data_IF_933343511582
#
_entry.id   IF_933343511582
#
_cell.length_a   1.000
_cell.length_b   1.000
_cell.length_c   1.000
_cell.angle_alpha   90.00
_cell.angle_beta   90.00
_cell.angle_gamma   90.00
#
_symmetry.space_group_name_H-M   'P 1'
#
loop_
_entity.id
_entity.type
_entity.pdbx_description
1 polymer ?
#
# COMPACT_ATOMS: atom_id res chain seq x y z
N UNK A 1 -9.53 -23.24 -3.49
CA UNK A 1 -10.26 -24.46 -2.68
C UNK A 1 -10.84 -23.99 -1.24
N UNK A 2 -11.74 -25.01 -0.41
CA UNK A 2 -12.44 -24.86 0.87
C UNK A 2 -12.25 -25.55 1.44
N UNK A 3 -11.81 -25.85 2.82
CA UNK A 3 -11.23 -26.44 3.98
C UNK A 3 -12.06 -25.81 5.24
N UNK A 4 -12.57 -26.88 6.39
CA UNK A 4 -12.83 -26.72 7.48
C UNK A 4 -11.47 -26.99 8.32
N UNK A 5 -10.94 -25.87 9.06
CA UNK A 5 -9.62 -26.34 9.74
C UNK A 5 -10.59 -25.70 11.47
N UNK A 6 -9.80 -26.49 12.90
CA UNK A 6 -10.00 -25.67 13.79
C UNK A 6 -9.12 -24.65 14.25
N UNK A 7 -9.23 -23.44 14.87
CA UNK A 7 -8.71 -22.48 15.47
C UNK A 7 -7.37 -23.59 16.16
N UNK A 8 -7.53 -24.12 16.76
CA UNK A 8 -6.05 -24.92 17.16
C UNK A 8 -5.18 -24.88 16.05
N UNK A 9 -5.37 -25.58 14.60
CA UNK A 9 -4.94 -26.09 13.49
C UNK A 9 -4.42 -24.77 12.80
N UNK A 10 -5.12 -23.63 12.94
CA UNK A 10 -4.45 -22.40 12.45
C UNK A 10 -3.57 -21.40 13.71
N UNK A 11 -3.75 -21.90 14.74
CA UNK A 11 -2.50 -20.96 15.51
C UNK A 11 -1.46 -21.92 15.69
N UNK A 12 -1.39 -23.37 15.21
CA UNK A 12 -0.22 -23.91 15.12
C UNK A 12 0.55 -23.46 13.85
N UNK A 13 -0.12 -22.98 12.72
CA UNK A 13 0.44 -22.79 11.82
C UNK A 13 1.08 -21.10 11.96
N UNK A 14 0.27 -20.47 12.87
CA UNK A 14 1.16 -19.02 13.13
C UNK A 14 2.27 -19.49 14.00
N UNK A 15 2.19 -20.08 15.07
CA UNK A 15 3.50 -21.09 16.07
C UNK A 15 5.01 -20.96 15.11
N UNK A 16 4.28 -21.91 13.75
CA UNK A 16 5.43 -22.11 12.75
C UNK A 16 5.90 -21.46 11.60
N UNK A 17 5.10 -19.96 11.71
CA UNK A 17 5.24 -19.08 11.21
C UNK A 17 5.21 -19.25 9.58
N UNK A 18 3.82 -20.30 9.75
CA UNK A 18 3.24 -20.86 8.33
C UNK A 18 1.95 -19.95 7.69
N UNK A 19 1.46 -19.16 8.62
CA UNK A 19 0.68 -17.89 8.61
C UNK A 19 1.63 -16.67 9.13
N UNK A 20 1.60 -15.72 7.75
CA UNK A 20 1.81 -14.40 7.96
C UNK A 20 0.59 -13.80 8.48
N UNK A 21 1.25 -13.30 10.00
CA UNK A 21 -0.24 -12.23 9.98
C UNK A 21 0.67 -10.64 10.21
N UNK A 22 0.74 -10.40 8.86
CA UNK A 22 1.80 -9.33 8.39
C UNK A 22 1.08 -7.86 9.16
N UNK A 23 1.53 -7.12 9.97
CA UNK A 23 1.42 -5.99 10.52
C UNK A 23 1.43 -4.63 9.48
N UNK A 24 2.38 -4.82 8.72
CA UNK A 24 2.76 -3.40 7.73
C UNK A 24 1.41 -3.53 6.71
N UNK A 25 1.09 -5.00 6.28
CA UNK A 25 0.02 -4.51 5.21
C UNK A 25 -1.47 -4.40 5.48
N UNK A 26 -2.27 -4.25 6.56
CA UNK A 26 -3.06 -4.28 7.04
C UNK A 26 -3.11 -2.93 8.23
N UNK A 27 -4.61 -2.44 8.42
CA UNK A 27 -4.50 -1.23 9.31
C UNK A 27 -4.22 -1.60 10.73
N UNK A 28 -3.32 -0.68 11.15
CA UNK A 28 -3.15 -0.60 12.95
C UNK A 28 -4.38 -1.38 13.72
N UNK A 29 -4.05 -2.95 14.21
CA UNK A 29 -5.23 -3.10 15.01
C UNK A 29 -6.24 -2.59 15.69
N UNK A 30 -7.15 -2.24 14.89
CA UNK A 30 -7.80 -1.46 15.08
C UNK A 30 -9.46 -2.33 16.21
N UNK A 31 -9.48 -3.19 16.71
CA UNK A 31 -10.55 -3.95 17.63
C UNK A 31 -10.25 -3.49 19.21
N UNK A 32 -10.55 -2.87 19.84
CA UNK A 32 -10.18 -2.37 21.34
C UNK A 32 -10.47 -3.78 22.24
N UNK A 33 -10.08 -3.98 23.29
CA UNK A 33 -10.29 -5.83 23.63
C UNK A 33 -11.34 -5.71 24.30
N UNK A 34 -12.51 -4.92 24.29
CA UNK A 34 -14.27 -5.21 24.26
C UNK A 34 -14.44 -6.32 23.23
N UNK A 35 -14.18 -5.94 21.74
CA UNK A 35 -14.77 -6.20 20.89
C UNK A 35 -13.86 -7.44 20.74
N UNK A 36 -12.57 -7.92 21.01
CA UNK A 36 -11.77 -8.85 20.78
C UNK A 36 -12.52 -10.31 22.19
N UNK A 37 -12.84 -9.43 23.19
CA UNK A 37 -12.70 -10.48 24.45
C UNK A 37 -14.99 -11.39 23.95
N UNK A 38 -15.31 -9.95 23.30
CA UNK A 38 -16.70 -11.19 22.22
C UNK A 38 -16.86 -11.76 21.35
N UNK A 39 -15.47 -11.89 20.46
CA UNK A 39 -15.01 -12.77 19.80
C UNK A 39 -14.87 -14.13 20.32
N UNK A 40 -14.10 -13.92 21.62
CA UNK A 40 -13.54 -15.11 22.29
C UNK A 40 -14.57 -15.72 23.31
N UNK A 41 -15.92 -15.16 23.63
CA UNK A 41 -16.87 -15.59 24.09
C UNK A 41 -17.99 -16.22 22.88
N UNK A 42 -17.89 -15.50 21.81
CA UNK A 42 -18.60 -15.81 20.74
C UNK A 42 -18.32 -17.88 20.22
N UNK A 43 -16.49 -18.16 20.49
CA UNK A 43 -16.16 -19.47 20.28
C UNK A 43 -16.53 -20.26 21.99
N UNK A 44 -16.91 -19.54 23.01
CA UNK A 44 -16.89 -20.32 24.16
C UNK A 44 -18.38 -20.67 24.29
N UNK A 45 -19.56 -19.75 23.47
CA UNK A 45 -20.78 -19.88 23.82
C UNK A 45 -21.21 -20.67 22.04
N UNK A 46 -20.18 -21.04 21.45
CA UNK A 46 -20.45 -21.84 19.80
C UNK A 46 -21.16 -21.11 18.76
N UNK A 47 -21.07 -19.81 19.19
CA UNK A 47 -21.67 -18.94 17.82
C UNK A 47 -20.36 -19.10 16.53
N UNK A 48 -21.42 -19.35 15.33
CA UNK A 48 -20.49 -19.94 14.18
C UNK A 48 -19.67 -18.35 13.77
N UNK A 49 -18.36 -18.57 13.54
CA UNK A 49 -17.86 -17.33 13.23
C UNK A 49 -17.76 -17.03 11.59
N UNK A 50 -17.48 -15.80 10.87
CA UNK A 50 -17.53 -16.27 9.42
C UNK A 50 -16.27 -16.43 8.87
N UNK A 51 -15.97 -17.32 7.56
CA UNK A 51 -15.13 -17.57 7.27
C UNK A 51 -14.15 -17.04 7.21
N UNK A 52 -12.93 -17.83 6.91
CA UNK A 52 -11.67 -16.94 6.63
C UNK A 52 -11.38 -17.01 4.94
N UNK A 53 -10.43 -16.04 4.89
CA UNK A 53 -9.70 -15.73 3.45
C UNK A 53 -8.90 -16.52 3.54
N UNK A 54 -7.75 -16.31 2.62
CA UNK A 54 -6.24 -17.27 2.70
C UNK A 54 -5.54 -17.15 1.45
N UNK A 55 -4.51 -16.55 1.41
CA UNK A 55 -3.72 -16.73 -0.29
C UNK A 55 -2.90 -18.07 0.30
N UNK A 56 -3.20 -19.34 -0.39
CA UNK A 56 -2.03 -20.07 -0.05
C UNK A 56 -1.46 -20.80 -1.07
N UNK A 57 -1.13 -19.70 -2.51
CA UNK A 57 -0.20 -19.92 -3.43
C UNK A 57 1.39 -20.12 -3.08
N UNK A 58 1.69 -19.91 -2.10
CA UNK A 58 2.80 -20.31 -1.02
C UNK A 58 2.12 -21.29 -0.09
N UNK A 59 3.10 -23.05 -0.34
CA UNK A 59 2.50 -23.88 0.38
C UNK A 59 2.76 -23.85 1.93
N UNK A 60 4.48 -23.02 1.83
CA UNK A 60 5.00 -22.97 2.98
C UNK A 60 4.65 -21.64 4.38
N UNK A 61 4.06 -20.87 3.29
CA UNK A 61 3.21 -19.19 3.98
C UNK A 61 2.09 -19.32 3.34
N UNK A 62 1.28 -18.80 4.41
CA UNK A 62 -0.14 -18.60 3.97
C UNK A 62 -0.25 -17.40 4.32
N UNK A 63 -1.45 -16.37 3.40
CA UNK A 63 -1.11 -14.97 3.56
C UNK A 63 -2.84 -14.70 3.91
N UNK A 64 -3.01 -14.30 5.06
CA UNK A 64 -4.78 -13.56 5.50
C UNK A 64 -4.98 -12.38 4.82
N UNK A 65 -5.95 -12.92 4.48
CA UNK A 65 -6.75 -12.17 3.31
C UNK A 65 -8.08 -11.21 4.02
N UNK A 66 -8.82 -11.86 4.47
CA UNK A 66 -9.97 -11.67 6.15
C UNK A 66 -9.86 -12.22 6.90
N UNK A 67 -10.13 -12.12 7.83
CA UNK A 67 -9.73 -12.41 9.08
C UNK A 67 -9.38 -12.28 10.04
N UNK A 68 -8.07 -11.09 9.61
CA UNK A 68 -6.51 -10.96 10.35
C UNK A 68 -6.81 -10.56 11.99
N UNK A 69 -7.95 -9.75 12.35
CA UNK A 69 -8.22 -9.09 13.32
C UNK A 69 -9.11 -10.56 14.54
N UNK A 70 -9.63 -11.49 13.63
CA UNK A 70 -9.91 -12.52 14.33
C UNK A 70 -9.04 -13.10 14.94
N UNK A 71 -8.31 -13.43 13.84
CA UNK A 71 -6.94 -14.69 14.08
C UNK A 71 -6.02 -13.85 15.13
N UNK A 72 -5.39 -12.55 14.98
CA UNK A 72 -4.58 -11.78 15.87
C UNK A 72 -5.18 -11.98 17.19
N UNK A 73 -6.73 -11.71 17.37
CA UNK A 73 -7.28 -11.60 18.90
C UNK A 73 -7.05 -12.81 19.33
N UNK A 74 -7.12 -14.26 18.60
CA UNK A 74 -6.90 -15.43 18.97
C UNK A 74 -5.91 -15.54 19.20
N UNK A 75 -5.15 -15.71 19.07
CA UNK A 75 -3.27 -15.10 18.92
C UNK A 75 -2.93 -14.64 20.16
N UNK A 76 -3.12 -13.82 19.99
CA UNK A 76 -3.16 -12.57 21.40
C UNK A 76 -3.74 -13.74 22.67
N UNK A 77 -4.91 -13.85 22.58
CA UNK A 77 -5.66 -14.53 23.80
C UNK A 77 -4.96 -16.06 24.02
N UNK A 78 -4.44 -17.02 23.11
CA UNK A 78 -4.26 -18.32 23.38
C UNK A 78 -2.67 -18.07 23.21
N UNK A 79 -2.34 -17.31 22.50
CA UNK A 79 -0.24 -18.09 22.10
C UNK A 79 0.28 -17.05 23.51
N UNK A 80 -0.32 -15.62 23.50
CA UNK A 80 0.47 -15.00 24.13
C UNK A 80 -0.08 -14.20 25.25
N UNK A 81 -1.29 -14.72 25.62
CA UNK A 81 -2.04 -14.87 27.32
C UNK A 81 -2.02 -13.49 27.77
N UNK A 82 -2.23 -12.15 26.51
CA UNK A 82 -2.20 -10.73 26.60
C UNK A 82 -3.08 -10.14 26.79
N UNK A 83 -4.77 -10.62 26.43
CA UNK A 83 -6.06 -10.30 26.52
C UNK A 83 -6.62 -10.93 27.62
N UNK A 84 -7.16 -9.99 28.92
CA UNK A 84 -7.68 -10.18 29.54
C UNK A 84 -9.15 -9.88 29.37
N UNK A 85 -9.86 -11.18 29.21
CA UNK A 85 -11.72 -10.86 28.71
C UNK A 85 -12.21 -9.44 29.50
N UNK A 86 -13.26 -8.64 29.00
CA UNK A 86 -13.58 -7.61 29.12
C UNK A 86 -15.23 -7.41 28.20
N UNK A 87 -16.09 -6.84 29.00
CA UNK A 87 -17.58 -6.39 27.87
C UNK A 87 -17.73 -7.43 27.65
N UNK A 88 -17.56 -8.87 28.12
CA UNK A 88 -18.83 -9.98 27.72
C UNK A 88 -19.76 -9.62 27.96
N UNK A 89 -21.00 -10.43 26.83
CA UNK A 89 -22.48 -10.08 26.85
C UNK A 89 -22.87 -11.12 27.92
N UNK A 90 -22.54 -12.72 27.63
CA UNK A 90 -23.46 -13.47 28.45
C UNK A 90 -22.51 -14.13 29.89
N UNK A 91 -21.00 -14.42 29.59
CA UNK A 91 -20.21 -14.99 30.41
C UNK A 91 -19.67 -13.83 30.93
N UNK A 92 -19.55 -12.48 31.13
CA UNK A 92 -19.05 -11.67 32.25
C UNK A 92 -19.22 -11.93 33.36
N UNK A 93 -20.00 -12.25 34.14
CA UNK A 93 -19.41 -12.59 35.53
C UNK A 93 -18.56 -13.70 35.75
N UNK A 94 -18.77 -14.64 35.24
CA UNK A 94 -17.84 -15.71 35.12
C UNK A 94 -16.02 -15.57 35.28
N UNK A 95 -16.41 -14.75 33.59
CA UNK A 95 -14.60 -14.66 32.49
C UNK A 95 -14.40 -13.21 32.50
N UNK A 96 -15.14 -12.39 32.59
CA UNK A 96 -14.56 -10.81 32.69
C UNK A 96 -13.07 -10.70 33.61
N UNK A 97 -11.96 -10.33 32.93
CA UNK A 97 -10.37 -9.94 33.72
C UNK A 97 -9.75 -11.57 33.70
N UNK A 98 -10.32 -13.13 33.28
CA UNK A 98 -9.55 -13.93 32.79
C UNK A 98 -8.89 -13.71 31.60
N UNK A 99 -7.70 -14.22 31.89
CA UNK A 99 -6.80 -14.51 30.47
C UNK A 99 -6.79 -16.23 30.32
N UNK A 100 -6.46 -16.94 29.14
CA UNK A 100 -6.43 -18.07 28.48
C UNK A 100 -6.39 -19.03 29.48
N UNK A 101 -5.05 -18.88 30.23
CA UNK A 101 -4.28 -19.81 31.30
C UNK A 101 -5.30 -19.98 32.80
N UNK A 102 -6.07 -18.47 32.66
CA UNK A 102 -6.99 -18.75 34.13
C UNK A 102 -8.13 -19.22 33.41
N UNK A 103 -8.38 -20.02 32.50
CA UNK A 103 -9.73 -20.61 32.28
C UNK A 103 -10.40 -22.21 32.57
N UNK A 104 -10.66 -23.15 32.95
CA UNK A 104 -11.06 -23.83 32.40
C UNK A 104 -10.69 -25.02 31.25
N UNK A 105 -9.73 -26.17 31.76
CA UNK A 105 -9.16 -26.97 30.47
C UNK A 105 -10.43 -26.92 29.72
N UNK A 106 -11.89 -27.70 29.82
CA UNK A 106 -12.78 -27.58 28.73
C UNK A 106 -13.33 -25.95 28.18
N UNK A 107 -13.00 -25.15 28.76
CA UNK A 107 -13.30 -23.83 27.95
C UNK A 107 -11.65 -23.93 26.93
N UNK A 108 -10.73 -23.96 27.25
CA UNK A 108 -9.74 -23.68 26.28
C UNK A 108 -9.65 -24.34 25.31
N UNK A 109 -10.15 -25.84 25.43
CA UNK A 109 -10.22 -27.03 24.53
C UNK A 109 -11.45 -26.26 23.88
N UNK A 110 -12.79 -25.72 23.98
CA UNK A 110 -13.79 -25.17 23.31
C UNK A 110 -13.19 -24.39 22.44
N UNK A 111 -12.06 -23.50 22.62
CA UNK A 111 -11.63 -22.56 21.96
C UNK A 111 -10.86 -23.37 20.87
N UNK A 112 -9.91 -24.13 20.93
CA UNK A 112 -8.87 -25.29 20.17
C UNK A 112 -9.96 -25.70 19.40
N UNK A 113 -11.06 -26.60 19.40
CA UNK A 113 -11.77 -27.35 18.84
C UNK A 113 -12.90 -26.32 17.79
N UNK A 114 -13.25 -25.34 18.07
CA UNK A 114 -13.69 -24.40 17.21
C UNK A 114 -13.52 -24.21 15.80
N UNK A 115 -14.18 -24.85 14.99
CA UNK A 115 -14.37 -25.27 13.68
C UNK A 115 -14.95 -23.72 12.60
N UNK A 116 -13.55 -23.87 11.68
CA UNK A 116 -14.11 -22.38 10.74
C UNK A 116 -13.69 -22.80 9.10
N UNK A 117 -14.22 -22.37 8.31
CA UNK A 117 -14.36 -22.37 7.10
C UNK A 117 -12.90 -21.71 6.58
N UNK A 118 -12.21 -22.26 5.90
CA UNK A 118 -11.09 -21.29 5.31
C UNK A 118 -11.38 -21.65 3.82
N UNK A 119 -11.27 -20.45 3.11
CA UNK A 119 -11.33 -20.39 1.54
C UNK A 119 -9.61 -20.44 1.10
N UNK A 120 -9.02 -20.90 0.32
CA UNK A 120 -7.68 -20.53 0.20
C UNK A 120 -7.68 -20.60 -1.35
N UNK A 121 -6.81 -19.49 -1.78
CA UNK A 121 -7.01 -19.01 -3.11
C UNK A 121 -5.56 -20.39 -3.16
N UNK A 122 -5.42 -21.21 -3.94
CA UNK A 122 -4.34 -21.99 -4.33
C UNK A 122 -3.42 -21.56 -5.40
N UNK A 123 -2.28 -22.75 -5.28
CA UNK A 123 -1.42 -21.89 -6.35
C UNK A 123 -1.72 -22.34 -7.95
N UNK A 124 -1.32 -21.43 -8.96
CA UNK A 124 -1.69 -21.72 -9.92
C UNK A 124 -2.66 -20.23 -10.31
N UNK A 125 -3.64 -20.02 -9.25
CA UNK A 125 -4.80 -18.96 -9.59
C UNK A 125 -3.88 -17.66 -10.19
N UNK A 126 -4.82 -17.05 -11.32
CA UNK A 126 -4.36 -16.27 -12.10
C UNK A 126 -3.76 -14.67 -11.46
N UNK A 127 -2.74 -14.24 -11.07
CA UNK A 127 -2.85 -13.03 -10.77
C UNK A 127 -3.65 -11.81 -10.48
N UNK A 128 -4.40 -11.85 -11.97
CA UNK A 128 -5.19 -10.86 -11.79
C UNK A 128 -6.35 -11.03 -11.31
N UNK A 129 -7.02 -12.52 -10.95
CA UNK A 129 -8.29 -13.60 -10.26
C UNK A 129 -7.79 -13.64 -8.89
N UNK A 130 -6.73 -13.43 -8.54
CA UNK A 130 -6.19 -13.39 -7.08
C UNK A 130 -6.71 -11.48 -6.55
N UNK A 131 -5.83 -10.81 -7.34
CA UNK A 131 -5.96 -9.37 -7.29
C UNK A 131 -7.68 -8.73 -6.75
N UNK A 132 -8.56 -9.56 -8.04
CA UNK A 132 -10.32 -9.60 -7.92
C UNK A 132 -10.80 -10.18 -6.31
N UNK A 133 -9.94 -11.05 -6.08
CA UNK A 133 -10.86 -11.73 -5.01
C UNK A 133 -10.52 -10.88 -3.95
N UNK A 134 -9.39 -10.12 -3.80
CA UNK A 134 -8.58 -9.55 -2.51
C UNK A 134 -9.67 -8.26 -2.84
N UNK A 135 -9.73 -7.91 -3.82
CA UNK A 135 -10.72 -6.55 -3.57
C UNK A 135 -11.81 -6.80 -3.00
N UNK A 136 -12.43 -7.85 -3.75
CA UNK A 136 -14.00 -8.24 -3.31
C UNK A 136 -14.53 -8.48 -1.71
N UNK A 137 -13.20 -9.49 -1.41
CA UNK A 137 -13.48 -10.12 -0.27
C UNK A 137 -13.34 -8.68 0.74
N UNK A 138 -12.28 -7.96 0.96
CA UNK A 138 -12.21 -6.57 1.44
C UNK A 138 -13.05 -5.39 1.38
N UNK A 139 -14.31 -5.45 0.24
CA UNK A 139 -15.19 -4.56 0.29
C UNK A 139 -16.67 -4.96 1.13
N UNK A 140 -16.72 -5.22 1.97
CA UNK A 140 -17.50 -5.38 3.34
C UNK A 140 -17.06 -4.45 4.38
N UNK A 141 -15.63 -3.91 4.62
CA UNK A 141 -15.43 -3.56 5.30
C UNK A 141 -15.12 -1.81 4.93
N UNK A 142 -13.86 -0.87 5.36
CA UNK A 142 -13.10 -0.23 4.14
C UNK A 142 -11.96 -0.39 3.77
N UNK A 143 -12.54 -0.89 2.75
CA UNK A 143 -11.42 -1.51 1.39
C UNK A 143 -10.38 -0.86 1.27
N UNK A 144 -9.41 -2.04 1.17
CA UNK A 144 -7.93 -1.87 0.80
C UNK A 144 -7.57 -0.98 -0.24
N UNK A 145 -6.56 -0.25 -0.59
CA UNK A 145 -6.14 0.24 -1.29
C UNK A 145 -5.26 -0.25 -2.41
N UNK A 146 -5.09 0.04 -3.99
CA UNK A 146 -4.34 -0.70 -5.00
C UNK A 146 -2.88 -1.12 -4.61
N UNK A 147 -2.65 -0.02 -3.75
CA UNK A 147 -0.96 -0.71 -3.00
C UNK A 147 -1.00 -1.18 -2.09
N UNK A 148 -2.18 -1.03 -1.15
CA UNK A 148 -2.21 -1.76 -0.09
C UNK A 148 -1.97 -3.51 -0.87
N UNK A 149 -3.07 -3.92 -1.04
CA UNK A 149 -3.65 -5.02 -2.46
C UNK A 149 -2.26 -5.78 -2.70
N UNK A 150 -1.61 -4.60 -3.37
CA UNK A 150 -0.01 -4.60 -4.36
C UNK A 150 0.78 -5.33 -3.10
N UNK A 151 1.12 -4.78 -2.02
CA UNK A 151 1.74 -4.79 -0.91
C UNK A 151 2.01 -6.55 -0.44
N UNK A 152 0.78 -6.50 -0.71
CA UNK A 152 0.72 -8.12 -0.18
C UNK A 152 0.43 -9.21 -1.23
N UNK A 153 0.07 -8.70 -2.36
CA UNK A 153 -0.09 -9.81 -3.44
C UNK A 153 1.87 -10.05 -4.02
N UNK A 154 2.37 -8.93 -3.94
CA UNK A 154 4.18 -9.28 -4.25
C UNK A 154 5.24 -8.98 -3.48
N UNK A 155 5.09 -9.94 -2.35
CA UNK A 155 5.92 -9.92 -1.05
C UNK A 155 7.52 -10.21 -1.63
N UNK A 156 8.26 -9.21 -1.38
CA UNK A 156 9.86 -9.32 -2.10
C UNK A 156 10.57 -7.79 -1.30
N UNK A 157 11.67 -7.78 -1.71
CA UNK A 157 12.55 -6.95 -1.43
C UNK A 157 12.33 -5.45 -2.01
N UNK A 158 11.26 -5.46 -3.26
CA UNK A 158 10.16 -4.02 -3.47
C UNK A 158 9.57 -3.66 -2.53
N UNK A 159 8.78 -4.31 -1.60
CA UNK A 159 8.35 -3.70 -0.63
C UNK A 159 9.46 -2.76 0.35
N UNK A 160 10.45 -3.47 1.12
CA UNK A 160 11.16 -2.65 1.63
C UNK A 160 11.54 -1.49 1.10
N UNK A 161 12.56 -1.69 0.11
CA UNK A 161 12.92 -0.49 -1.15
C UNK A 161 12.24 0.42 -1.06
N UNK A 162 10.86 0.07 -1.45
CA UNK A 162 10.08 1.47 -1.81
C UNK A 162 9.57 1.84 -0.63
N UNK A 163 9.65 1.69 0.70
CA UNK A 163 9.51 1.73 1.69
C UNK A 163 10.69 2.98 2.21
N UNK A 164 11.88 2.63 2.00
CA UNK A 164 13.11 2.91 2.11
C UNK A 164 13.49 4.40 1.53
N UNK A 165 12.47 4.23 0.36
CA UNK A 165 13.01 5.65 -0.50
C UNK A 165 11.88 6.71 -0.17
N UNK A 166 10.34 6.00 -0.01
CA UNK A 166 9.41 6.45 1.08
C UNK A 166 9.89 7.73 2.46
N UNK A 167 10.67 7.07 2.58
CA UNK A 167 11.17 7.46 4.18
C UNK A 167 12.07 8.54 4.09
N UNK A 168 12.94 8.45 2.68
CA UNK A 168 13.75 9.37 2.80
C UNK A 168 13.85 10.90 3.03
N UNK A 169 14.83 11.51 3.14
CA UNK A 169 14.71 12.82 3.32
C UNK A 169 14.61 13.83 2.04
N UNK A 170 15.12 13.28 0.93
CA UNK A 170 14.80 14.10 -0.67
C UNK A 170 13.46 13.88 -1.32
N UNK A 171 12.36 12.70 -0.58
CA UNK A 171 10.67 12.60 -0.66
C UNK A 171 10.09 13.37 0.12
N UNK A 172 10.42 13.51 1.29
CA UNK A 172 9.90 13.97 2.32
C UNK A 172 9.78 15.62 2.56
N UNK A 173 11.08 16.27 1.83
CA UNK A 173 11.48 17.65 1.60
C UNK A 173 10.69 17.91 0.29
N UNK A 174 10.27 17.56 -0.91
CA UNK A 174 10.10 17.79 -2.09
C UNK A 174 8.47 17.23 -1.68
N UNK A 175 7.95 16.99 -1.26
CA UNK A 175 6.51 16.73 -0.97
C UNK A 175 6.06 17.40 0.27
N UNK A 176 7.14 18.23 1.12
CA UNK A 176 6.88 18.86 2.53
C UNK A 176 5.95 18.24 3.38
N UNK A 177 6.71 16.94 3.40
CA UNK A 177 6.07 15.74 4.14
C UNK A 177 4.76 15.72 4.56
N UNK A 178 3.88 15.64 3.59
CA UNK A 178 2.47 16.29 3.68
C UNK A 178 1.77 14.88 2.94
N UNK A 179 2.85 13.86 2.62
CA UNK A 179 1.70 12.49 2.45
C UNK A 179 1.60 11.82 3.35
N UNK A 180 -0.02 11.83 3.61
CA UNK A 180 -0.79 10.29 4.52
C UNK A 180 -0.30 9.11 4.56
N UNK A 181 1.04 8.61 4.94
CA UNK A 181 1.48 6.90 4.66
C UNK A 181 0.64 5.73 4.84
N UNK A 182 -0.59 6.35 6.03
CA UNK A 182 -2.01 5.24 6.42
C UNK A 182 -1.98 4.02 5.34
N UNK A 183 -2.06 3.99 3.96
CA UNK A 183 -2.85 4.00 3.36
C UNK A 183 -1.45 3.26 1.95
N UNK A 184 -0.34 3.03 2.29
CA UNK A 184 1.21 3.62 1.59
C UNK A 184 1.17 4.47 0.18
N UNK A 185 0.13 5.54 0.50
CA UNK A 185 0.35 6.58 -1.00
C UNK A 185 1.72 7.01 -1.20
N UNK A 186 2.17 6.94 -0.20
CA UNK A 186 3.97 7.49 -0.43
C UNK A 186 4.43 6.39 -1.21
N UNK A 187 4.48 4.97 -0.83
CA UNK A 187 4.85 3.69 -1.42
C UNK A 187 4.41 3.70 -2.87
N UNK A 188 2.95 4.13 -2.88
CA UNK A 188 2.89 4.15 -4.49
C UNK A 188 3.38 5.25 -5.38
N UNK A 189 3.44 6.27 -5.14
CA UNK A 189 4.27 7.60 -5.67
C UNK A 189 5.47 7.05 -5.89
N UNK A 190 6.16 6.19 -5.23
CA UNK A 190 7.82 5.83 -5.30
C UNK A 190 7.76 5.19 -6.66
N UNK A 191 7.05 3.91 -5.90
CA UNK A 191 6.38 3.00 -7.56
C UNK A 191 6.15 3.57 -8.89
N UNK A 192 5.82 4.75 -8.53
CA UNK A 192 5.04 5.33 -9.53
C UNK A 192 5.75 5.88 -10.58
N UNK A 193 6.98 6.41 -10.18
CA UNK A 193 8.27 7.12 -10.29
C UNK A 193 9.19 6.23 -11.03
N UNK A 194 9.62 5.09 -10.01
CA UNK A 194 10.31 3.40 -10.64
C UNK A 194 9.60 3.34 -12.21
N UNK A 195 8.43 3.11 -12.29
CA UNK A 195 8.01 2.55 -12.94
C UNK A 195 7.89 2.99 -14.62
N UNK A 196 7.83 4.34 -14.22
CA UNK A 196 7.68 5.42 -15.42
C UNK A 196 9.22 6.05 -16.04
N UNK A 197 10.04 6.00 -15.00
CA UNK A 197 11.49 5.74 -15.37
C UNK A 197 12.31 4.19 -16.05
N UNK A 198 11.88 3.37 -15.38
CA UNK A 198 12.11 1.87 -16.45
C UNK A 198 11.44 1.98 -17.32
N UNK A 199 10.08 1.97 -17.70
CA UNK A 199 9.07 1.86 -18.63
C UNK A 199 8.56 3.30 -19.29
N UNK A 200 9.13 3.67 -20.49
CA UNK A 200 8.66 4.77 -20.47
C UNK A 200 7.14 5.05 -21.47
N UNK A 201 6.56 6.40 -20.66
CA UNK A 201 5.31 6.33 -21.06
C UNK A 201 4.67 6.37 -22.27
N UNK A 202 5.36 6.51 -23.41
CA UNK A 202 5.56 6.53 -24.50
C UNK A 202 4.83 4.47 -24.93
N UNK A 203 5.67 3.87 -24.22
CA UNK A 203 5.24 2.36 -24.09
C UNK A 203 4.53 2.19 -22.93
N UNK A 204 3.58 2.78 -22.49
CA UNK A 204 2.67 2.07 -21.30
C UNK A 204 1.56 2.34 -22.26
N UNK A 205 0.47 0.90 -22.19
CA UNK A 205 -0.51 0.40 -23.14
C UNK A 205 -1.74 -0.26 -22.02
N UNK A 206 -1.14 -0.33 -21.27
CA UNK A 206 -2.31 -1.68 -20.22
C UNK A 206 -2.52 -0.28 -19.01
N UNK A 207 -3.90 -1.29 -17.93
CA UNK A 207 -4.22 -0.33 -17.50
C UNK A 207 -3.31 -0.36 -15.86
N UNK A 208 -2.91 1.05 -14.88
CA UNK A 208 -2.26 0.85 -13.57
C UNK A 208 -1.98 0.21 -13.18
N UNK A 209 -3.16 -0.49 -12.83
CA UNK A 209 -3.01 -1.43 -11.50
C UNK A 209 -1.92 -2.60 -11.94
N UNK A 210 -2.45 -3.08 -13.14
CA UNK A 210 -1.07 -4.40 -13.88
C UNK A 210 -0.42 -3.58 -14.08
N UNK A 211 0.21 -2.55 -15.01
CA UNK A 211 1.70 -1.91 -15.14
C UNK A 211 2.45 -2.03 -13.85
N UNK A 212 1.87 -1.12 -12.59
CA UNK A 212 2.16 -1.20 -11.12
C UNK A 212 2.52 -2.21 -10.57
N UNK A 213 2.12 -3.69 -11.01
CA UNK A 213 2.26 -4.92 -10.46
C UNK A 213 3.14 -5.86 -11.27
N UNK A 214 3.63 -5.22 -12.61
CA UNK A 214 4.53 -6.15 -13.14
C UNK A 214 5.95 -5.24 -13.08
N UNK A 215 6.12 -4.02 -12.70
CA UNK A 215 6.76 -3.03 -11.86
C UNK A 215 7.32 -4.07 -10.31
N UNK A 216 6.70 -3.81 -9.86
CA UNK A 216 6.98 -4.67 -8.66
C UNK A 216 7.33 -5.77 -8.50
N UNK A 217 6.94 -6.42 -9.52
CA UNK A 217 7.55 -8.00 -9.93
C UNK A 217 9.38 -7.57 -10.48
N UNK A 218 9.22 -6.85 -11.40
CA UNK A 218 10.63 -6.20 -11.89
C UNK A 218 12.01 -5.79 -10.74
N UNK A 219 11.20 -5.50 -9.90
CA UNK A 219 12.20 -4.63 -8.80
C UNK A 219 12.26 -6.06 -7.74
N UNK A 220 11.36 -7.14 -7.55
CA UNK A 220 11.85 -8.06 -6.58
C UNK A 220 12.51 -9.46 -7.28
N UNK A 221 12.82 -8.97 -8.66
CA UNK A 221 13.93 -9.47 -9.19
C UNK A 221 15.10 -8.96 -9.35
N UNK A 222 15.66 -7.54 -9.22
CA UNK A 222 16.54 -6.83 -9.81
C UNK A 222 17.52 -6.77 -8.57
N UNK A 223 19.23 -6.89 -9.08
CA UNK A 223 20.63 -7.08 -7.97
C UNK A 223 19.97 -5.44 -7.15
N UNK A 224 21.09 -5.71 -6.16
CA UNK A 224 21.33 -4.51 -5.17
C UNK A 224 21.89 -3.69 -5.96
N UNK A 225 22.87 -3.12 -7.02
CA UNK A 225 23.43 -2.72 -7.99
C UNK A 225 22.38 -1.79 -8.52
N UNK A 226 21.46 -2.49 -9.09
CA UNK A 226 20.36 -2.07 -9.87
C UNK A 226 19.86 -1.21 -8.88
N UNK A 227 19.03 -2.03 -7.78
CA UNK A 227 18.10 -0.97 -7.05
C UNK A 227 19.21 0.25 -6.64
N UNK A 228 20.03 0.12 -6.03
CA UNK A 228 20.91 1.28 -5.53
C UNK A 228 21.29 2.57 -6.45
N UNK A 229 21.52 2.07 -7.82
CA UNK A 229 20.89 2.98 -9.25
C UNK A 229 19.56 3.48 -9.24
N UNK A 230 19.01 2.80 -8.68
CA UNK A 230 17.24 3.53 -9.44
C UNK A 230 17.07 4.62 -7.78
N UNK A 231 17.49 4.10 -6.90
CA UNK A 231 17.54 4.97 -5.55
C UNK A 231 18.16 6.30 -5.45
N UNK A 232 19.50 6.57 -6.42
CA UNK A 232 20.26 7.66 -6.57
C UNK A 232 19.55 8.60 -7.70
N UNK A 233 19.04 7.89 -8.52
CA UNK A 233 18.42 8.71 -9.44
C UNK A 233 16.77 9.08 -9.10
N UNK A 234 16.36 8.42 -8.18
CA UNK A 234 15.10 9.21 -7.69
C UNK A 234 15.43 10.18 -6.20
N UNK A 235 16.65 10.05 -5.62
CA UNK A 235 17.15 11.04 -4.14
C UNK A 235 17.05 12.55 -5.66
N UNK A 236 17.96 12.04 -6.45
CA UNK A 236 18.67 13.05 -7.17
C UNK A 236 17.22 14.15 -7.61
N UNK A 237 16.17 13.33 -7.94
CA UNK A 237 15.26 13.88 -8.93
C UNK A 237 13.89 14.45 -8.17
N UNK A 238 14.06 14.06 -6.55
CA UNK A 238 13.33 14.83 -5.43
C UNK A 238 14.31 15.76 -4.62
N UNK A 239 15.43 15.59 -4.91
CA UNK A 239 16.20 17.05 -4.49
C UNK A 239 16.21 18.30 -5.75
N UNK A 240 16.33 17.87 -6.76
CA UNK A 240 16.14 18.58 -8.24
C UNK A 240 14.22 19.06 -7.88
N UNK A 241 13.28 18.58 -7.89
CA UNK A 241 12.12 19.33 -7.37
C UNK A 241 11.73 19.81 -6.43
N UNK A 242 12.37 19.76 -5.48
CA UNK A 242 12.39 20.53 -4.05
C UNK A 242 13.21 22.21 -4.60
N UNK A 243 14.03 21.96 -4.98
CA UNK A 243 14.64 22.85 -5.57
C UNK A 243 14.05 24.43 -6.73
N UNK A 244 13.45 23.73 -7.48
CA UNK A 244 12.91 24.47 -8.47
C UNK A 244 11.16 24.27 -8.54
N UNK A 245 10.44 23.81 -7.46
CA UNK A 245 9.00 24.39 -6.96
C UNK A 245 8.98 24.82 -5.10
N UNK A 246 10.23 24.92 -4.62
CA UNK A 246 9.77 24.62 -3.45
C UNK A 246 8.82 24.24 -2.55
N UNK A 247 7.95 24.63 -1.93
CA UNK A 247 6.42 24.14 -1.27
C UNK A 247 5.72 23.26 -2.27
N UNK A 248 5.77 24.06 -3.36
CA UNK A 248 4.75 23.83 -4.35
C UNK A 248 4.98 22.20 -5.26
N UNK A 249 6.24 21.89 -5.16
CA UNK A 249 6.42 20.48 -5.59
C UNK A 249 5.12 19.49 -5.84
N UNK A 250 4.84 19.14 -6.99
CA UNK A 250 4.03 17.90 -7.04
C UNK A 250 2.43 18.38 -7.05
N UNK A 251 2.09 19.41 -7.41
CA UNK A 251 0.67 20.15 -6.11
C UNK A 251 0.44 21.38 -7.86
N UNK A 252 -0.85 21.08 -7.86
CA UNK A 252 -1.53 22.04 -8.81
C UNK A 252 -1.46 23.41 -8.77
N UNK A 253 -0.89 24.14 -9.59
CA UNK A 253 -1.09 25.86 -9.32
C UNK A 253 -1.64 25.96 -10.10
N UNK A 254 -2.35 27.22 -10.05
CA UNK A 254 -3.47 27.80 -10.82
C UNK A 254 -3.41 29.69 -10.60
N UNK A 255 -2.59 29.69 -10.09
CA UNK A 255 -2.04 31.09 -9.63
C UNK A 255 -0.65 31.28 -8.89
N UNK A 256 -0.10 32.48 -8.39
CA UNK A 256 0.96 32.84 -8.27
C UNK A 256 1.08 32.67 -6.54
N UNK A 257 -0.85 33.09 -6.11
CA UNK A 257 -1.56 33.43 -5.11
C UNK A 257 -2.42 32.44 -4.40
N UNK A 258 -2.13 32.41 -3.45
CA UNK A 258 -3.45 30.72 -2.71
C UNK A 258 -2.29 29.87 -1.88
N UNK A 259 -3.59 28.87 -1.44
CA UNK A 259 -3.29 27.79 -0.78
C UNK A 259 -2.07 27.00 -1.27
N UNK A 260 -2.02 26.15 -0.82
CA UNK A 260 -1.16 24.63 -1.16
C UNK A 260 -2.08 23.91 -1.84
N UNK A 261 -2.60 23.59 -2.90
CA UNK A 261 -2.95 22.25 -2.78
C UNK A 261 -2.51 20.82 -2.15
N UNK A 262 -3.22 19.60 -2.38
CA UNK A 262 -2.97 18.23 -1.96
C UNK A 262 -1.58 17.75 -2.63
N UNK A 263 -0.25 17.19 -2.53
CA UNK A 263 0.18 16.17 -3.48
C UNK A 263 -0.50 15.96 -4.50
N UNK A 264 -0.21 15.65 -5.54
CA UNK A 264 -0.85 14.95 -6.44
C UNK A 264 -0.03 13.74 -7.53
N UNK A 265 -0.57 12.83 -7.01
CA UNK A 265 0.15 10.88 -7.84
C UNK A 265 0.73 11.48 -9.09
N UNK A 266 -0.30 12.05 -9.66
CA UNK A 266 -0.25 12.23 -11.46
C UNK A 266 0.65 13.31 -11.60
N UNK A 267 0.84 14.56 -11.28
CA UNK A 267 1.41 15.21 -11.77
C UNK A 267 3.23 14.79 -10.81
N UNK A 268 3.66 14.17 -9.64
CA UNK A 268 4.23 13.61 -9.50
C UNK A 268 5.55 12.98 -10.25
N UNK A 269 4.58 11.79 -10.65
CA UNK A 269 5.15 11.04 -11.72
C UNK A 269 5.71 11.35 -13.02
N UNK A 270 4.89 12.21 -13.43
CA UNK A 270 5.05 13.07 -14.32
C UNK A 270 6.15 14.43 -14.39
N UNK A 271 6.51 14.95 -13.39
CA UNK A 271 7.35 15.71 -13.05
C UNK A 271 8.69 15.13 -12.72
N UNK A 272 8.83 14.21 -11.72
CA UNK A 272 9.74 13.58 -11.18
C UNK A 272 10.51 12.80 -12.05
N UNK A 273 10.01 12.04 -13.36
CA UNK A 273 10.37 11.11 -14.09
C UNK A 273 11.04 12.20 -15.45
N UNK A 274 10.50 13.16 -15.71
CA UNK A 274 11.00 14.23 -16.59
C UNK A 274 12.09 15.12 -16.23
N UNK A 275 12.35 15.35 -15.26
CA UNK A 275 13.34 15.81 -14.15
C UNK A 275 14.08 14.34 -14.04
N UNK A 276 14.28 13.34 -13.79
CA UNK A 276 14.94 12.86 -13.99
C UNK A 276 15.80 12.25 -15.17
N UNK A 277 14.78 12.60 -16.22
CA UNK A 277 15.85 12.36 -17.69
C UNK A 277 17.15 13.73 -17.98
N UNK A 278 16.79 14.45 -17.06
CA UNK A 278 17.72 15.80 -17.63
C UNK A 278 19.62 15.91 -16.73
N UNK A 279 19.82 15.95 -17.22
CA UNK A 279 21.89 15.93 -16.92
C UNK A 279 21.58 17.15 -15.66
N UNK A 280 22.98 16.93 -15.07
CA UNK A 280 23.24 18.08 -13.89
C UNK A 280 23.28 19.48 -14.38
N UNK A 281 23.88 19.88 -15.37
CA UNK A 281 23.67 21.50 -15.80
C UNK A 281 22.40 21.75 -16.76
N UNK A 282 21.21 20.68 -16.69
CA UNK A 282 20.20 21.43 -17.26
C UNK A 282 19.35 21.37 -16.12
N UNK A 283 19.14 20.16 -15.19
CA UNK A 283 18.81 20.90 -13.64
C UNK A 283 19.14 22.11 -12.99
N UNK A 284 20.77 22.30 -13.07
CA UNK A 284 21.19 23.95 -12.68
C UNK A 284 20.20 24.77 -13.18
N UNK A 285 20.32 24.84 -14.65
CA UNK A 285 19.20 25.70 -15.11
C UNK A 285 18.01 25.83 -15.30
N UNK A 286 17.13 24.92 -14.82
CA UNK A 286 15.66 24.93 -14.64
C UNK A 286 15.61 24.80 -13.13
N UNK A 287 16.04 24.90 -12.08
CA UNK A 287 16.36 25.66 -11.14
C UNK A 287 16.34 27.40 -10.79
N UNK A 288 17.21 27.70 -11.42
CA UNK A 288 17.61 28.74 -12.02
C UNK A 288 16.52 29.83 -12.29
N UNK A 289 15.89 28.83 -13.25
CA UNK A 289 14.40 28.95 -13.65
C UNK A 289 13.56 29.26 -13.57
N UNK A 290 13.47 28.55 -12.15
CA UNK A 290 12.07 28.09 -11.28
C UNK A 290 11.05 28.91 -11.21
N UNK A 291 10.51 29.98 -11.17
CA UNK A 291 9.95 31.02 -10.97
C UNK A 291 9.12 31.03 -12.70
N UNK A 292 10.14 31.08 -14.08
CA UNK A 292 9.40 31.16 -15.38
C UNK A 292 8.55 29.53 -15.72
N UNK A 293 9.49 28.53 -14.61
CA UNK A 293 8.87 27.18 -14.81
C UNK A 293 7.20 27.08 -14.12
N UNK A 294 7.03 28.03 -12.62
CA UNK A 294 5.88 27.97 -12.51
C UNK A 294 4.47 28.74 -13.34
N UNK A 295 5.28 30.01 -13.84
CA UNK A 295 4.53 30.62 -14.44
C UNK A 295 4.15 29.78 -16.12
N UNK A 296 4.80 29.03 -16.54
CA UNK A 296 4.14 28.07 -17.46
C UNK A 296 3.45 26.99 -17.28
N UNK A 297 4.18 26.49 -15.83
CA UNK A 297 3.04 25.17 -15.61
C UNK A 297 1.66 25.99 -15.33
N UNK A 298 1.39 27.09 -14.23
CA UNK A 298 0.26 27.73 -14.31
C UNK A 298 -0.67 27.87 -15.98
N UNK A 299 0.10 28.14 -16.95
CA UNK A 299 -0.75 28.47 -18.18
C UNK A 299 -0.97 26.94 -18.67
N UNK A 300 -0.26 26.12 -18.62
CA UNK A 300 -0.88 24.78 -18.91
C UNK A 300 -1.58 23.76 -18.10
N UNK A 301 -1.68 24.54 -16.63
CA UNK A 301 -2.82 24.07 -15.70
C UNK A 301 -4.10 24.89 -15.93
N UNK A 302 -4.40 25.89 -16.78
CA UNK A 302 -5.48 26.33 -17.26
C UNK A 302 -5.84 25.49 -18.58
N UNK A 303 -5.35 24.83 -19.08
CA UNK A 303 -5.88 23.90 -20.52
C UNK A 303 -6.72 22.76 -19.58
N UNK A 304 -7.92 22.91 -20.18
CA UNK A 304 -9.01 21.89 -19.53
C UNK A 304 -8.28 20.29 -19.68
N UNK A 305 -7.56 20.29 -21.18
CA UNK A 305 -7.17 18.78 -21.35
C UNK A 305 -6.13 18.25 -20.83
N UNK A 306 -5.24 19.43 -20.25
CA UNK A 306 -4.39 18.54 -19.32
C UNK A 306 -4.85 18.65 -17.78
N UNK A 307 -5.65 19.61 -17.17
CA UNK A 307 -6.33 19.66 -15.58
C UNK A 307 -7.11 18.26 -15.52
N UNK A 308 -7.73 17.40 -16.89
CA UNK A 308 -8.50 16.83 -16.97
C UNK A 308 -7.56 15.62 -16.81
N UNK A 309 -6.19 15.03 -17.51
CA UNK A 309 -5.30 13.85 -17.22
C UNK A 309 -4.74 13.75 -16.67
N UNK A 310 -4.63 14.95 -15.37
CA UNK A 310 -4.00 14.88 -13.60
C UNK A 310 -5.51 14.60 -12.69
N UNK A 311 -6.75 14.73 -13.19
CA UNK A 311 -7.77 15.07 -12.45
C UNK A 311 -8.38 13.71 -12.38
N UNK A 312 -8.81 13.27 -13.46
CA UNK A 312 -10.17 12.24 -14.37
C UNK A 312 -9.33 10.85 -14.36
N UNK A 313 -9.72 9.45 -14.31
CA UNK A 313 -9.10 8.82 -15.04
C UNK A 313 -7.58 8.51 -15.53
N UNK A 314 -6.66 9.14 -14.28
CA UNK A 314 -5.14 9.80 -14.98
C UNK A 314 -4.58 8.07 -15.15
N UNK A 315 -5.18 7.15 -14.79
CA UNK A 315 -4.55 5.48 -15.78
C UNK A 315 -4.63 5.59 -16.62
N UNK A 316 -5.41 6.00 -17.64
CA UNK A 316 -5.86 5.59 -18.84
C UNK A 316 -4.40 6.42 -19.75
N UNK A 317 -4.04 4.88 -20.28
CA UNK A 317 -2.68 5.76 -21.42
C UNK A 317 -3.04 6.87 -22.28
N UNK A 318 -4.02 7.51 -22.78
CA UNK A 318 -4.30 8.72 -23.08
C UNK A 318 -3.76 9.83 -22.23
N UNK A 319 -4.22 9.89 -21.23
CA UNK A 319 -3.56 10.57 -19.39
C UNK A 319 -2.39 10.72 -19.53
N UNK A 320 -1.99 9.65 -19.30
CA UNK A 320 -0.66 9.13 -19.49
C UNK A 320 0.48 10.07 -20.51
N UNK A 321 -0.06 10.35 -21.57
CA UNK A 321 0.58 10.15 -22.83
C UNK A 321 0.55 12.10 -22.42
N UNK A 322 -0.47 12.37 -22.48
CA UNK A 322 -1.17 13.48 -22.09
C UNK A 322 -0.09 14.58 -21.33
N UNK A 323 -0.06 13.88 -20.46
CA UNK A 323 0.17 14.75 -18.91
C UNK A 323 2.05 14.53 -18.79
N UNK A 324 2.40 13.60 -19.13
CA UNK A 324 4.07 13.72 -19.78
C UNK A 324 4.38 14.47 -20.67
N UNK A 325 3.88 14.49 -21.64
CA UNK A 325 4.20 15.20 -23.00
C UNK A 325 4.25 16.72 -22.49
N UNK A 326 3.03 17.08 -22.15
CA UNK A 326 2.81 18.66 -21.94
C UNK A 326 3.86 19.02 -20.93
N UNK A 327 4.39 18.09 -20.09
CA UNK A 327 5.37 18.41 -18.88
C UNK A 327 6.92 18.62 -19.50
N UNK A 328 7.41 17.45 -20.39
CA UNK A 328 8.38 17.70 -21.08
C UNK A 328 8.52 18.43 -22.28
N UNK A 329 7.38 19.10 -22.92
CA UNK A 329 7.36 20.08 -23.78
C UNK A 329 7.51 21.73 -23.00
N UNK A 330 7.10 21.68 -21.67
CA UNK A 330 7.04 22.91 -20.77
C UNK A 330 8.76 22.63 -20.66
N UNK A 331 9.18 21.83 -19.62
CA UNK A 331 11.01 21.82 -20.02
C UNK A 331 11.78 22.19 -21.13
N UNK A 332 11.48 21.59 -22.03
CA UNK A 332 11.95 21.97 -23.31
C UNK A 332 12.47 23.79 -23.54
N UNK A 333 11.35 23.62 -23.57
CA UNK A 333 11.05 25.35 -23.80
C UNK A 333 11.66 26.25 -22.96
N UNK A 334 11.96 25.60 -21.52
CA UNK A 334 12.33 26.82 -20.40
C UNK A 334 13.38 25.94 -20.61
N UNK A 335 14.45 25.42 -21.03
CA UNK A 335 15.84 24.56 -21.08
C UNK A 335 16.35 25.60 -22.50
N UNK A 336 15.73 25.99 -23.45
CA UNK A 336 16.11 26.89 -24.57
C UNK A 336 16.41 27.92 -24.07
#
# INVERSE_FOLDING_TARGET
>A
STSILSIGQLLKRIKNKEIKLDPEFQREFVWKDGAQSRLIESMLIRFPLPAFYMDATNDDEWLVIDGLQRLSTVERFVLRNDLKLRDLEYLGEELNGKTHNNLLRSLQRRIDETQVTVYKIDKGTPPEVRYNLFKRINTGGLPLSPQEIRHALHPGKANSFLAELAGSEEFKRATNNSIRDKRMTDREMVLRFLAFSITPYTEYRTNLVVFLNEHTDKLNKMSQEELEHWKNRFRRAMKAAHYVFWQWAFRKIYSRKGQYSHVSKPLFEAWAVNIDKLTDNEIEVLVKKGEQVIDEFIKIMKKRYFDNAISVATGTPSRVKTRFEYIENLIREVLA
#
